data_IF_912547006031
#
_entry.id   IF_912547006031
#
_cell.length_a   1.000
_cell.length_b   1.000
_cell.length_c   1.000
_cell.angle_alpha   90.00
_cell.angle_beta   90.00
_cell.angle_gamma   90.00
#
_symmetry.space_group_name_H-M   'P 1'
#
loop_
_entity.id
_entity.type
_entity.pdbx_description
1 polymer ?
#
# COMPACT_ATOMS: atom_id res chain seq x y z
N UNK A 1 -8.85 -13.00 -9.33
CA UNK A 1 -8.49 -12.34 -8.47
C UNK A 1 -8.84 -11.48 -6.97
N UNK A 2 -8.10 -12.27 -6.21
CA UNK A 2 -8.49 -12.08 -4.83
C UNK A 2 -8.09 -10.74 -4.30
N UNK A 3 -9.10 -10.00 -3.64
CA UNK A 3 -9.39 -8.35 -3.16
C UNK A 3 -9.34 -8.13 -1.75
N UNK A 4 -8.66 -7.19 -1.36
CA UNK A 4 -8.82 -6.84 -0.01
C UNK A 4 -8.94 -5.07 0.39
N UNK A 5 -9.93 -4.74 1.10
CA UNK A 5 -10.12 -3.40 0.85
C UNK A 5 -10.29 -2.72 2.09
N UNK A 6 -9.44 -1.73 2.79
CA UNK A 6 -9.74 -1.70 4.38
C UNK A 6 -10.38 0.08 3.95
N UNK A 7 -10.72 0.40 5.34
CA UNK A 7 -11.21 1.76 5.04
C UNK A 7 -11.22 2.35 6.70
N UNK A 8 -10.19 3.09 6.58
CA UNK A 8 -9.39 4.31 7.51
C UNK A 8 -10.12 5.23 7.73
N UNK A 9 -11.15 5.75 8.25
CA UNK A 9 -12.10 7.00 9.20
C UNK A 9 -11.10 8.15 9.43
N UNK A 10 -10.88 9.15 9.19
CA UNK A 10 -9.49 9.95 9.19
C UNK A 10 -10.24 11.32 8.77
N UNK A 11 -10.05 12.55 9.54
CA UNK A 11 -10.28 13.90 9.60
C UNK A 11 -8.75 14.60 7.66
N UNK A 12 -7.74 14.00 7.84
CA UNK A 12 -7.06 14.06 6.95
C UNK A 12 -6.56 13.23 5.94
N UNK A 13 -7.30 12.66 5.29
CA UNK A 13 -7.00 11.58 4.07
C UNK A 13 -6.38 11.77 3.00
N UNK A 14 -6.24 12.82 2.38
CA UNK A 14 -5.29 13.94 1.57
C UNK A 14 -4.18 13.74 2.12
N UNK A 15 -3.79 14.15 3.12
CA UNK A 15 -2.23 13.85 3.97
C UNK A 15 -1.58 12.54 4.07
N UNK A 16 -2.74 11.52 4.67
CA UNK A 16 -2.16 9.73 4.62
C UNK A 16 -1.82 9.55 3.13
N UNK A 17 -2.48 10.02 2.18
CA UNK A 17 -2.16 9.52 0.58
C UNK A 17 -1.27 10.44 0.23
N UNK A 18 -0.90 11.80 0.54
CA UNK A 18 0.66 12.10 -0.35
C UNK A 18 1.81 11.41 0.35
N UNK A 19 1.74 11.21 1.97
CA UNK A 19 2.72 10.71 2.93
C UNK A 19 3.00 9.07 2.62
N UNK A 20 2.22 8.13 1.88
CA UNK A 20 1.78 6.85 1.24
C UNK A 20 2.55 6.82 0.09
N UNK A 21 2.26 7.87 -0.96
CA UNK A 21 3.02 8.64 -2.34
C UNK A 21 4.53 9.02 -2.06
N UNK A 22 4.54 9.95 -1.26
CA UNK A 22 6.01 9.63 -1.39
C UNK A 22 6.98 8.73 -0.99
N UNK A 23 6.28 8.11 0.26
CA UNK A 23 7.33 7.34 0.36
C UNK A 23 7.40 5.67 -0.61
N UNK A 24 6.28 5.51 -1.50
CA UNK A 24 6.23 4.30 -2.11
C UNK A 24 7.36 5.09 -3.59
N UNK A 25 7.24 6.55 -3.77
CA UNK A 25 8.06 6.81 -4.91
C UNK A 25 9.62 6.85 -3.91
N UNK A 26 9.41 7.20 -3.01
CA UNK A 26 11.13 6.94 -2.22
C UNK A 26 11.45 5.52 -3.02
N UNK A 27 10.88 4.71 -1.89
CA UNK A 27 10.46 3.29 -2.38
C UNK A 27 11.16 2.27 -3.76
N UNK A 28 10.46 3.18 -4.63
CA UNK A 28 10.58 3.01 -6.22
C UNK A 28 12.21 3.35 -6.84
N UNK A 29 12.51 4.55 -6.10
CA UNK A 29 13.50 5.24 -6.51
C UNK A 29 14.91 4.29 -6.80
N UNK A 30 15.91 4.54 -7.63
CA UNK A 30 16.61 3.74 -8.06
C UNK A 30 18.17 3.95 -7.12
N UNK A 31 17.80 5.24 -6.35
CA UNK A 31 18.62 5.45 -4.68
C UNK A 31 18.13 4.62 -3.94
N UNK A 32 17.04 4.05 -3.48
CA UNK A 32 16.36 2.99 -2.60
C UNK A 32 17.24 1.91 -2.80
N UNK A 33 17.15 1.51 -4.08
CA UNK A 33 18.11 -0.04 -4.37
C UNK A 33 19.27 0.33 -4.00
N UNK A 34 20.09 1.25 -3.80
CA UNK A 34 21.73 1.33 -4.03
C UNK A 34 21.96 1.46 -2.21
N UNK A 35 20.88 2.03 -1.12
CA UNK A 35 21.63 2.35 0.09
C UNK A 35 21.14 0.57 0.56
N UNK A 36 20.28 -0.14 0.24
CA UNK A 36 20.52 -1.05 0.93
C UNK A 36 21.76 -2.03 1.06
N UNK A 37 22.84 -1.97 0.55
CA UNK A 37 24.34 -2.47 -0.02
C UNK A 37 24.24 -2.94 2.11
N UNK A 38 24.68 -1.62 2.64
CA UNK A 38 25.09 -1.68 4.41
C UNK A 38 24.35 -1.50 4.80
N UNK A 39 22.47 -1.78 4.77
CA UNK A 39 22.04 -1.34 6.26
C UNK A 39 21.10 -3.24 6.55
N UNK A 40 21.89 -3.59 7.35
CA UNK A 40 21.37 -5.09 7.73
C UNK A 40 20.24 -5.19 8.52
N UNK A 41 18.89 -5.62 7.93
CA UNK A 41 18.12 -6.32 8.50
C UNK A 41 16.95 -5.53 8.06
N UNK A 42 15.94 -6.19 8.06
CA UNK A 42 14.35 -6.47 7.54
C UNK A 42 13.43 -5.55 6.21
N UNK A 43 13.71 -5.82 5.40
CA UNK A 43 12.54 -6.99 4.76
C UNK A 43 13.42 -7.54 3.36
N UNK A 44 13.32 -8.75 3.12
CA UNK A 44 13.96 -9.66 2.04
C UNK A 44 13.98 -8.73 0.88
N UNK A 45 15.24 -8.97 -0.08
CA UNK A 45 15.12 -8.48 -1.32
C UNK A 45 14.56 -9.61 -1.78
N UNK A 46 13.53 -9.66 -2.34
CA UNK A 46 12.60 -10.10 -3.36
C UNK A 46 12.48 -8.85 -4.01
N UNK A 47 12.98 -9.40 -5.51
CA UNK A 47 13.42 -8.56 -6.80
C UNK A 47 11.89 -7.53 -7.03
N UNK A 48 11.09 -7.13 -6.68
CA UNK A 48 9.26 -6.18 -6.71
C UNK A 48 9.81 -5.04 -7.59
N UNK A 49 9.06 -4.85 -8.20
CA UNK A 49 9.11 -3.31 -8.98
C UNK A 49 8.20 -2.88 -8.89
N UNK A 50 8.62 -2.56 -7.65
CA UNK A 50 7.57 -0.82 -7.39
C UNK A 50 7.70 0.33 -8.70
N UNK A 51 6.11 0.72 -9.21
CA UNK A 51 5.78 1.70 -10.02
C UNK A 51 4.90 2.25 -9.21
N UNK A 52 4.58 4.01 -8.91
CA UNK A 52 3.80 4.50 -8.75
C UNK A 52 3.25 5.61 -9.14
N UNK A 53 1.92 5.87 -9.75
CA UNK A 53 1.23 6.69 -10.59
C UNK A 53 0.21 6.96 -9.27
N UNK A 54 -0.50 8.16 -10.08
CA UNK A 54 -1.50 8.86 -9.76
C UNK A 54 -2.07 10.45 -9.03
N UNK A 55 -2.85 10.54 -8.90
CA UNK A 55 -3.84 12.03 -9.07
C UNK A 55 -3.23 12.35 -7.25
N UNK A 56 -3.86 13.88 -7.01
CA UNK A 56 -3.81 14.52 -5.68
C UNK A 56 -5.11 13.36 -5.07
N UNK A 57 -5.91 12.98 -5.34
CA UNK A 57 -7.34 12.38 -4.27
C UNK A 57 -6.95 10.25 -4.69
N UNK A 58 -6.09 10.12 -5.20
CA UNK A 58 -5.86 8.62 -6.03
C UNK A 58 -4.59 8.35 -5.96
N UNK A 59 -3.76 7.40 -5.30
CA UNK A 59 -2.41 6.47 -5.36
C UNK A 59 -2.64 5.39 -5.50
N UNK A 60 -1.69 4.69 -7.00
CA UNK A 60 -1.79 3.64 -7.61
C UNK A 60 -1.02 3.06 -7.65
N UNK A 61 -0.20 2.01 -6.41
CA UNK A 61 1.07 1.40 -6.38
C UNK A 61 0.75 0.08 -7.08
N UNK A 62 2.24 -0.15 -7.72
CA UNK A 62 2.42 -1.23 -8.57
C UNK A 62 3.44 -2.28 -8.13
N UNK A 63 2.86 -3.63 -7.75
CA UNK A 63 4.33 -3.97 -7.08
C UNK A 63 4.44 -5.58 -7.91
N UNK A 64 5.19 -5.55 -9.02
CA UNK A 64 5.34 -6.76 -9.50
C UNK A 64 6.28 -7.55 -8.96
N UNK A 65 5.89 -8.86 -9.20
CA UNK A 65 4.68 -9.79 -9.53
C UNK A 65 3.57 -10.27 -8.36
N UNK A 66 3.31 -9.09 -7.24
CA UNK A 66 2.26 -9.36 -6.32
C UNK A 66 1.22 -8.70 -6.29
N UNK A 67 1.58 -7.72 -7.19
CA UNK A 67 -0.14 -6.98 -7.40
C UNK A 67 -0.63 -5.61 -7.29
N UNK A 68 -1.39 -4.90 -7.03
CA UNK A 68 -1.24 -3.42 -6.98
C UNK A 68 -2.30 -2.80 -5.86
N UNK A 69 -1.71 -2.31 -5.20
CA UNK A 69 -2.21 -1.31 -4.07
C UNK A 69 -2.87 -0.02 -4.88
N UNK A 70 -4.09 0.20 -4.30
CA UNK A 70 -4.81 1.67 -4.89
C UNK A 70 -5.06 2.03 -3.19
N UNK A 71 -4.55 3.38 -3.28
CA UNK A 71 -5.36 4.64 -2.17
C UNK A 71 -6.17 5.33 -2.65
N UNK A 72 -7.23 5.66 -1.97
CA UNK A 72 -8.19 6.83 -2.86
C UNK A 72 -8.63 7.79 -1.21
N UNK A 73 -8.33 8.99 -1.38
CA UNK A 73 -8.38 9.67 -0.13
C UNK A 73 -9.98 10.18 -0.24
N UNK A 74 -10.88 10.16 0.45
CA UNK A 74 -12.45 10.57 -0.01
C UNK A 74 -12.34 11.89 0.95
N UNK A 75 -13.63 12.41 1.87
CA UNK A 75 -13.84 13.73 2.50
C UNK A 75 -13.52 12.94 4.21
N UNK A 76 -13.48 11.82 4.53
CA UNK A 76 -13.23 11.89 6.19
C UNK A 76 -12.86 10.64 5.68
N UNK A 77 -12.46 9.67 5.00
CA UNK A 77 -11.94 8.10 4.59
C UNK A 77 -10.59 7.80 3.64
N UNK A 78 -9.95 7.38 4.05
CA UNK A 78 -9.23 6.98 3.49
C UNK A 78 -9.39 5.17 3.07
N UNK A 79 -9.85 5.11 1.72
CA UNK A 79 -10.02 3.78 1.42
C UNK A 79 -8.77 3.38 0.90
N UNK A 80 -8.38 1.96 1.06
CA UNK A 80 -7.09 1.53 0.35
C UNK A 80 -7.55 -0.16 -0.05
N UNK A 81 -7.12 -0.51 -1.63
CA UNK A 81 -7.72 -1.62 -1.70
C UNK A 81 -6.78 -2.54 -2.49
N UNK A 82 -6.18 -3.90 -1.85
CA UNK A 82 -5.04 -4.32 -2.56
C UNK A 82 -5.66 -5.85 -3.75
N UNK A 83 -5.68 -5.64 -4.45
CA UNK A 83 -5.17 -6.42 -5.69
C UNK A 83 -4.11 -7.48 -6.07
N UNK A 84 -4.78 -8.42 -6.06
CA UNK A 84 -3.56 -9.92 -6.31
C UNK A 84 -3.65 -11.17 -6.93
N UNK A 85 -2.49 -11.41 -7.92
CA UNK A 85 -3.23 -12.61 -8.75
C UNK A 85 -3.31 -13.59 -7.89
N UNK A 86 -3.29 -13.73 -6.45
CA UNK A 86 -3.06 -15.36 -5.55
C UNK A 86 -3.17 -14.74 -4.23
N UNK A 87 -3.68 -15.80 -3.32
CA UNK A 87 -4.10 -15.11 -2.03
C UNK A 87 -2.62 -15.22 -1.05
N UNK A 88 -1.46 -15.68 -1.72
CA UNK A 88 -0.42 -15.84 -1.24
C UNK A 88 0.16 -14.52 -1.26
N UNK A 89 -0.18 -14.05 -2.44
CA UNK A 89 0.67 -12.28 -3.08
C UNK A 89 0.21 -11.20 -2.35
N UNK A 90 -1.63 -11.68 -1.86
CA UNK A 90 -2.66 -10.48 -1.24
C UNK A 90 -2.33 -10.97 0.12
N UNK A 91 -1.53 -11.48 0.85
CA UNK A 91 -1.54 -11.50 1.92
C UNK A 91 -0.33 -10.89 2.55
N UNK A 92 0.67 -10.87 1.43
CA UNK A 92 1.98 -10.43 1.60
C UNK A 92 1.51 -8.65 1.45
N UNK A 93 1.32 -8.31 0.33
CA UNK A 93 0.60 -7.05 0.19
C UNK A 93 -0.21 -6.25 1.50
N UNK A 94 -1.01 -7.11 1.84
CA UNK A 94 -1.51 -6.66 2.93
C UNK A 94 -0.75 -6.83 4.35
N UNK A 95 -0.42 -7.38 4.77
CA UNK A 95 1.00 -7.42 5.47
C UNK A 95 1.94 -6.19 5.71
N UNK A 96 2.58 -5.87 4.11
CA UNK A 96 3.31 -4.96 4.02
C UNK A 96 3.06 -3.47 4.29
N UNK A 97 1.63 -3.25 3.71
CA UNK A 97 0.79 -2.04 3.41
C UNK A 97 0.28 -1.97 4.82
N UNK A 98 -0.27 -3.12 5.89
CA UNK A 98 -0.74 -2.63 7.20
C UNK A 98 0.17 -2.14 7.91
N UNK A 99 1.67 -2.68 7.74
CA UNK A 99 3.13 -2.27 8.31
C UNK A 99 3.58 -0.54 7.78
N UNK A 100 3.03 -0.22 7.06
CA UNK A 100 3.97 0.91 5.91
C UNK A 100 2.88 1.88 7.02
N UNK A 101 1.47 1.78 6.78
CA UNK A 101 0.00 2.58 7.24
C UNK A 101 0.57 2.50 9.37
N UNK A 102 0.56 1.83 9.50
CA UNK A 102 0.74 1.87 11.35
C UNK A 102 2.10 2.73 11.65
N UNK A 103 3.29 2.96 10.49
CA UNK A 103 4.10 3.65 10.46
C UNK A 103 3.89 5.09 10.18
N UNK A 104 2.73 5.34 9.41
CA UNK A 104 2.31 6.76 9.09
C UNK A 104 1.31 7.17 10.37
N UNK A 105 1.18 5.98 10.81
CA UNK A 105 -0.13 6.39 11.80
C UNK A 105 0.66 6.15 13.04
N UNK A 106 1.10 7.68 14.11
CA UNK A 106 1.36 7.38 15.17
C UNK A 106 0.52 7.41 16.53
N UNK A 107 0.21 5.80 16.45
CA UNK A 107 -0.72 5.90 17.23
C UNK A 107 -1.51 4.30 17.11
N UNK A 108 -2.72 3.87 17.40
CA UNK A 108 -3.10 2.71 16.93
C UNK A 108 -4.09 2.88 16.19
N UNK A 109 -3.49 2.81 14.86
CA UNK A 109 -4.79 2.74 14.17
C UNK A 109 -5.04 1.34 13.22
N UNK A 110 -6.67 1.50 13.87
CA UNK A 110 -6.76 0.14 13.74
C UNK A 110 -7.51 -0.16 12.14
N UNK A 111 -6.84 -1.28 11.40
CA UNK A 111 -6.88 -1.21 10.26
C UNK A 111 -8.06 -2.88 9.96
N UNK A 112 -9.13 -2.65 9.12
CA UNK A 112 -10.10 -3.63 9.26
C UNK A 112 -9.96 -3.66 7.47
N UNK A 113 -9.26 -5.17 7.23
CA UNK A 113 -9.02 -5.47 5.81
C UNK A 113 -10.58 -6.18 5.80
N UNK A 114 -11.52 -6.19 5.09
CA UNK A 114 -12.09 -6.77 4.09
C UNK A 114 -12.47 -7.32 2.66
N UNK A 115 -12.50 -8.59 2.57
CA UNK A 115 -12.42 -9.30 1.07
C UNK A 115 -13.81 -8.87 -0.07
N UNK A 116 -13.22 -8.10 -0.48
CA UNK A 116 -14.69 -7.46 -1.71
C UNK A 116 -14.22 -8.46 -2.79
N UNK A 117 -15.34 -9.27 -2.22
CA UNK A 117 -16.21 -10.40 -3.99
C UNK A 117 -16.59 -9.57 -4.41
N UNK A 118 -16.29 -9.33 -5.88
CA UNK A 118 -17.05 -8.71 -6.74
C UNK A 118 -18.02 -10.01 -7.51
N UNK A 119 -19.74 -9.44 -6.21
CA UNK A 119 -20.87 -10.69 -7.08
C UNK A 119 -20.57 -10.21 -8.66
N UNK A 120 -20.24 -10.99 -9.49
CA UNK A 120 -21.08 -10.51 -10.79
C UNK A 120 -22.39 -11.27 -10.87
N UNK A 121 -23.02 -10.96 -10.97
CA UNK A 121 -25.09 -10.74 -11.27
C UNK A 121 -25.34 -11.64 -12.15
#
# INVERSE_FOLDING_TARGET
MPTLEARIPTDRPARYLRQFRTHAEAMASPRGRRLRAHAGNQHSPNTVQLRVEGTDDRTVAHFDPWGTCTLTATTNTLVIRLDAPDTTALDRLRDLITADLARFARGALTIEWNPIQFRTG
#
